data_IF_104441487367
#
_entry.id   IF_104441487367
#
_cell.length_a   1.000
_cell.length_b   1.000
_cell.length_c   1.000
_cell.angle_alpha   90.00
_cell.angle_beta   90.00
_cell.angle_gamma   90.00
#
_symmetry.space_group_name_H-M   'P 1'
#
loop_
_entity.id
_entity.type
_entity.pdbx_description
1 polymer ?
#
# COMPACT_ATOMS: atom_id res chain seq x y z
N UNK A 1 0.40 32.26 -7.25
CA UNK A 1 0.66 31.46 -6.53
C UNK A 1 -0.22 30.70 -6.31
N UNK A 2 -1.34 31.19 -6.05
CA UNK A 2 -2.61 30.72 -5.81
C UNK A 2 -3.23 29.53 -6.01
N UNK A 3 -2.80 29.65 -7.77
CA UNK A 3 -3.01 28.54 -8.14
C UNK A 3 -2.05 27.45 -8.48
N UNK A 4 -1.17 27.44 -8.32
CA UNK A 4 -0.08 26.57 -7.73
C UNK A 4 -0.05 25.73 -6.90
N UNK A 5 -0.70 26.60 -5.68
CA UNK A 5 -0.93 26.16 -4.58
C UNK A 5 -2.09 24.90 -4.36
N UNK A 6 -3.36 25.86 -5.06
CA UNK A 6 -4.37 24.72 -5.14
C UNK A 6 -3.83 23.42 -6.05
N UNK A 7 -3.21 23.57 -6.85
CA UNK A 7 -2.82 22.35 -7.79
C UNK A 7 -2.14 21.44 -7.13
N UNK A 8 -1.07 21.85 -6.16
CA UNK A 8 -0.25 20.76 -5.61
C UNK A 8 -0.89 20.47 -4.25
N UNK A 9 -2.10 20.77 -3.73
CA UNK A 9 -3.40 20.07 -2.58
C UNK A 9 -3.92 19.37 -2.94
N UNK A 10 -4.51 19.95 -4.34
CA UNK A 10 -5.81 18.94 -5.00
C UNK A 10 -5.32 18.02 -5.59
N UNK A 11 -4.07 18.19 -6.24
CA UNK A 11 -3.37 16.99 -7.27
C UNK A 11 -2.42 15.83 -6.05
N UNK A 12 -1.41 16.98 -5.58
CA UNK A 12 -0.38 16.22 -5.02
C UNK A 12 -0.62 15.28 -3.81
N UNK A 13 -1.61 15.73 -2.64
CA UNK A 13 -1.59 14.82 -1.56
C UNK A 13 -3.05 14.82 -1.23
N UNK A 14 -3.22 13.75 -0.84
CA UNK A 14 -4.41 13.64 0.29
C UNK A 14 -4.28 13.34 1.80
N UNK A 15 -4.98 13.09 3.11
CA UNK A 15 -5.21 12.52 4.49
C UNK A 15 -6.11 11.86 4.15
N UNK A 16 -6.50 10.47 4.63
CA UNK A 16 -7.29 10.16 5.07
C UNK A 16 -6.66 8.77 6.15
N UNK A 17 -7.53 8.48 7.18
CA UNK A 17 -7.78 7.62 8.28
C UNK A 17 -7.15 6.05 7.90
N UNK A 18 -6.15 5.81 8.32
CA UNK A 18 -5.91 4.38 7.70
C UNK A 18 -7.11 3.20 9.40
N UNK A 19 -7.85 2.54 8.93
CA UNK A 19 -8.62 1.47 10.18
C UNK A 19 -9.06 0.43 9.34
N UNK A 20 -8.35 -0.66 10.57
CA UNK A 20 -8.89 -2.24 10.69
C UNK A 20 -7.51 -2.63 10.88
N UNK A 21 -7.53 -3.60 11.69
CA UNK A 21 -6.13 -4.75 12.25
C UNK A 21 -5.04 -4.93 10.74
N UNK A 22 -5.28 -4.84 9.79
CA UNK A 22 -4.81 -5.74 8.67
C UNK A 22 -3.25 -4.97 8.37
N UNK A 23 -3.28 -4.21 8.97
CA UNK A 23 -1.69 -3.18 8.80
C UNK A 23 -1.18 -3.22 10.22
N UNK A 24 -1.03 -3.99 11.07
CA UNK A 24 -0.96 -3.81 12.50
C UNK A 24 0.45 -4.63 12.43
N UNK A 25 1.79 -4.13 13.04
CA UNK A 25 1.27 -3.35 13.85
C UNK A 25 2.25 -1.64 13.23
N UNK A 26 2.31 -2.01 12.11
CA UNK A 26 2.47 -0.41 10.96
C UNK A 26 1.43 0.31 11.42
N UNK A 27 0.20 0.30 11.09
CA UNK A 27 -1.01 1.02 11.52
C UNK A 27 -1.79 -0.22 12.60
N UNK A 28 -2.13 1.16 13.50
CA UNK A 28 -3.50 0.91 14.62
C UNK A 28 -4.64 0.75 13.94
N UNK A 29 -5.53 0.08 14.66
CA UNK A 29 -6.86 -0.17 14.48
C UNK A 29 -7.99 0.88 14.67
N UNK A 30 -7.36 1.64 15.34
CA UNK A 30 -8.03 3.24 14.90
C UNK A 30 -7.25 4.31 14.89
N UNK A 31 -7.94 5.53 14.91
CA UNK A 31 -7.09 7.28 15.21
C UNK A 31 -5.65 7.19 14.79
N UNK A 32 -5.39 6.82 13.34
CA UNK A 32 -4.48 7.46 12.78
C UNK A 32 -4.64 7.86 11.33
N UNK A 33 -4.20 9.26 11.17
CA UNK A 33 -4.40 9.69 10.07
C UNK A 33 -3.07 9.66 9.12
N UNK A 34 -3.41 9.16 7.73
CA UNK A 34 -2.01 8.91 6.94
C UNK A 34 -1.86 9.74 6.04
N UNK A 35 -0.99 10.71 5.22
CA UNK A 35 -0.70 11.42 4.40
C UNK A 35 -0.37 10.57 2.83
N UNK A 36 -0.96 11.13 2.27
CA UNK A 36 -1.12 10.15 1.11
C UNK A 36 -0.16 10.97 0.09
N UNK A 37 0.72 10.56 -0.92
CA UNK A 37 1.27 11.37 -1.60
C UNK A 37 0.77 10.95 -3.25
N UNK A 38 -0.32 11.94 -3.80
CA UNK A 38 -0.80 11.28 -5.30
C UNK A 38 -0.29 11.65 -6.55
N UNK A 39 1.19 11.59 -6.60
CA UNK A 39 2.31 11.79 -7.32
C UNK A 39 2.43 10.26 -8.57
N UNK A 40 2.79 9.61 -6.95
CA UNK A 40 2.15 8.17 -6.80
C UNK A 40 0.97 6.91 -7.28
N UNK A 41 0.08 8.04 -7.67
CA UNK A 41 -1.02 7.17 -8.33
C UNK A 41 -0.81 6.76 -9.77
N UNK A 42 -1.89 5.51 -9.99
CA UNK A 42 -1.41 4.44 -10.73
C UNK A 42 -0.32 3.96 -11.05
N UNK A 43 0.52 3.74 -9.74
CA UNK A 43 1.78 2.79 -9.48
C UNK A 43 3.18 3.82 -9.81
N UNK A 44 2.92 4.94 -10.12
CA UNK A 44 4.36 5.91 -10.62
C UNK A 44 5.60 5.74 -9.37
N UNK A 45 6.26 5.19 -9.31
CA UNK A 45 7.27 5.48 -8.93
C UNK A 45 7.33 4.69 -7.39
N UNK A 46 6.21 3.75 -7.59
CA UNK A 46 6.15 2.31 -5.98
C UNK A 46 6.91 1.41 -6.81
N UNK A 47 7.48 1.11 -4.94
CA UNK A 47 8.49 0.31 -5.73
C UNK A 47 8.23 -1.14 -4.00
N UNK A 48 8.63 -2.05 -4.18
CA UNK A 48 8.49 -3.36 -3.24
C UNK A 48 8.96 -2.41 -1.67
N UNK A 49 8.04 -3.22 -1.27
CA UNK A 49 8.26 -2.61 0.63
C UNK A 49 7.14 -1.22 0.72
N UNK A 50 7.28 -0.45 -0.21
CA UNK A 50 6.02 0.71 -0.34
C UNK A 50 4.71 0.22 0.51
N UNK A 51 3.72 1.34 0.87
CA UNK A 51 2.40 1.07 1.45
C UNK A 51 1.87 2.31 0.18
N UNK A 52 0.56 1.59 0.06
CA UNK A 52 0.05 1.99 -0.89
C UNK A 52 -1.84 2.07 -0.50
N UNK A 53 -2.40 3.42 -0.88
CA UNK A 53 -3.89 3.47 -0.86
C UNK A 53 -3.80 2.67 -2.31
N UNK A 54 -5.05 2.18 -2.25
CA UNK A 54 -5.45 1.20 -3.83
C UNK A 54 -7.29 0.77 -3.73
N UNK A 55 -7.76 0.81 -4.74
CA UNK A 55 -9.19 0.42 -4.83
C UNK A 55 -9.42 -0.70 -5.14
N UNK A 56 -10.11 -1.65 -3.79
CA UNK A 56 -9.97 -2.76 -4.11
C UNK A 56 -11.27 -3.48 -4.97
N UNK A 57 -10.36 -4.08 -5.61
CA UNK A 57 -11.02 -5.04 -6.97
C UNK A 57 -12.47 -5.41 -6.92
N UNK A 58 -12.27 -6.03 -5.75
CA UNK A 58 -13.65 -6.99 -5.34
C UNK A 58 -15.08 -5.91 -4.26
N UNK A 59 -14.05 -4.85 -4.13
CA UNK A 59 -15.04 -3.75 -3.46
C UNK A 59 -14.63 -2.27 -3.68
N UNK A 60 -15.58 -2.56 -4.91
CA UNK A 60 -15.17 -0.97 -5.65
C UNK A 60 -15.36 0.26 -4.65
N UNK A 61 -16.44 0.25 -3.80
CA UNK A 61 -16.41 1.42 -2.88
C UNK A 61 -15.79 1.50 -2.03
N UNK A 62 -14.49 0.96 -1.66
CA UNK A 62 -13.03 0.75 -0.27
C UNK A 62 -12.08 0.71 -1.18
N UNK A 63 -11.72 2.16 -0.27
CA UNK A 63 -10.14 2.22 -0.70
C UNK A 63 -9.40 1.13 0.74
N UNK A 64 -8.36 0.28 0.43
CA UNK A 64 -7.71 -0.38 1.05
C UNK A 64 -6.25 0.45 1.27
N UNK A 65 -5.67 0.08 2.52
CA UNK A 65 -3.95 0.48 2.75
C UNK A 65 -3.21 -1.24 3.00
N UNK A 66 -2.26 -1.19 2.37
CA UNK A 66 -1.41 -2.24 2.40
C UNK A 66 -0.15 -2.27 1.55
N UNK A 67 1.14 -2.92 2.29
CA UNK A 67 2.58 -2.86 1.16
C UNK A 67 2.41 -3.78 0.33
N UNK A 68 3.43 -3.30 -0.15
CA UNK A 68 3.56 -3.83 -1.89
C UNK A 68 4.63 -4.76 -1.53
N UNK A 69 4.44 -5.88 -2.21
CA UNK A 69 5.37 -7.30 -1.92
C UNK A 69 6.25 -7.57 -3.06
N UNK A 70 5.35 -7.49 -4.03
CA UNK A 70 5.69 -7.41 -5.72
C UNK A 70 5.39 -6.75 -6.55
N UNK A 71 6.06 -6.11 -7.86
CA UNK A 71 6.35 -5.69 -8.77
C UNK A 71 6.30 -6.41 -9.86
N UNK A 72 5.70 -6.10 -10.95
CA UNK A 72 5.81 -6.69 -12.59
C UNK A 72 7.18 -7.33 -12.44
N UNK A 73 6.81 -8.59 -12.43
CA UNK A 73 7.94 -9.89 -13.36
C UNK A 73 8.73 -10.19 -11.75
N UNK A 74 8.33 -10.05 -10.65
CA UNK A 74 8.84 -10.65 -9.56
C UNK A 74 7.70 -11.56 -9.39
N UNK A 75 8.49 -12.99 -8.18
CA UNK A 75 7.69 -14.17 -8.13
C UNK A 75 7.54 -13.93 -6.56
N UNK A 76 6.07 -14.22 -6.60
CA UNK A 76 5.64 -13.88 -4.95
C UNK A 76 5.02 -14.79 -4.57
N UNK A 77 4.94 -15.65 -3.38
CA UNK A 77 4.48 -16.56 -2.93
C UNK A 77 2.88 -16.25 -2.93
N UNK A 78 1.47 -17.76 -3.65
CA UNK A 78 0.42 -16.54 -3.64
C UNK A 78 -0.48 -17.21 -1.92
N UNK A 79 0.15 -18.30 -1.11
CA UNK A 79 -0.69 -18.71 -0.11
C UNK A 79 0.52 -17.61 0.82
N UNK A 80 -0.20 -18.19 2.46
CA UNK A 80 0.14 -17.50 3.86
C UNK A 80 1.91 -18.08 3.80
N UNK A 81 2.80 -17.58 4.40
CA UNK A 81 3.94 -18.26 4.34
C UNK A 81 3.66 -19.13 5.77
N UNK A 82 4.41 -20.33 5.53
CA UNK A 82 4.02 -21.62 6.44
C UNK A 82 2.48 -22.00 5.79
N UNK A 83 1.80 -21.99 5.13
CA UNK A 83 1.10 -23.20 4.11
C UNK A 83 1.59 -24.73 4.08
N UNK A 84 0.97 -25.55 3.90
CA UNK A 84 1.29 -26.77 2.98
C UNK A 84 1.23 -26.46 2.04
N UNK A 85 1.33 -25.28 0.96
CA UNK A 85 0.81 -25.22 -0.52
C UNK A 85 2.24 -23.49 -0.44
N UNK A 86 3.06 -24.15 -1.27
CA UNK A 86 4.32 -23.17 -1.67
C UNK A 86 4.19 -23.16 -3.08
N UNK A 87 2.71 -22.49 -3.62
CA UNK A 87 2.56 -22.22 -4.97
C UNK A 87 2.88 -20.45 -5.14
N UNK A 88 3.90 -20.31 -6.02
CA UNK A 88 4.12 -19.19 -6.41
C UNK A 88 3.62 -18.72 -7.78
N UNK A 89 3.76 -17.39 -7.79
CA UNK A 89 3.00 -16.66 -9.09
C UNK A 89 3.98 -15.65 -9.14
N UNK A 90 4.48 -15.44 -10.84
CA UNK A 90 4.77 -14.38 -11.20
C UNK A 90 3.88 -12.92 -11.68
N UNK A 91 3.95 -11.96 -10.72
CA UNK A 91 3.38 -10.78 -11.07
C UNK A 91 2.71 -10.37 -12.16
N UNK A 92 1.94 -10.00 -12.50
CA UNK A 92 1.72 -10.18 -14.26
C UNK A 92 1.86 -8.24 -14.99
N UNK A 93 2.45 -7.99 -15.92
CA UNK A 93 2.62 -6.35 -16.05
C UNK A 93 1.60 -5.94 -15.82
N UNK A 94 1.81 -4.76 -15.61
CA UNK A 94 0.59 -3.02 -15.07
C UNK A 94 0.39 -3.66 -13.71
N UNK A 95 0.47 -4.77 -13.33
CA UNK A 95 0.26 -5.03 -11.61
C UNK A 95 1.38 -5.13 -10.37
N UNK A 96 0.61 -4.92 -9.34
CA UNK A 96 1.38 -5.02 -8.22
C UNK A 96 1.16 -6.43 -6.98
N UNK A 97 1.61 -7.11 -6.56
CA UNK A 97 1.38 -7.46 -5.33
C UNK A 97 1.26 -6.92 -3.98
N UNK A 98 -0.32 -6.75 -3.31
CA UNK A 98 0.23 -6.24 -2.32
C UNK A 98 -0.51 -6.81 -0.83
N UNK A 99 0.08 -7.12 0.26
CA UNK A 99 -0.68 -7.84 1.29
C UNK A 99 -0.35 -6.87 2.70
N UNK A 100 -1.48 -7.14 3.36
CA UNK A 100 -1.70 -6.55 4.83
C UNK A 100 0.21 -7.02 5.92
N UNK A 101 0.59 -6.45 6.87
CA UNK A 101 1.48 -6.90 7.51
C UNK A 101 0.99 -7.76 8.69
N UNK A 102 -0.22 -7.63 9.24
CA UNK A 102 -0.83 -8.32 9.88
C UNK A 102 -1.47 -9.39 9.11
N UNK A 103 -0.80 -10.72 8.99
CA UNK A 103 -0.89 -11.64 7.46
C UNK A 103 -2.65 -12.37 8.06
N UNK A 104 -3.14 -12.74 8.78
CA UNK A 104 -4.04 -13.65 9.42
C UNK A 104 -5.14 -12.53 9.55
N UNK A 105 -5.31 -11.28 9.32
CA UNK A 105 -6.40 -10.22 9.56
C UNK A 105 -6.62 -9.90 8.69
N UNK A 106 -5.48 -9.59 7.14
CA UNK A 106 -5.64 -9.34 5.81
C UNK A 106 -6.15 -10.08 4.78
N UNK A 107 -7.04 -9.29 4.55
CA UNK A 107 -7.65 -9.67 2.88
C UNK A 107 -6.94 -8.51 1.96
N UNK A 108 -6.23 -9.14 1.25
CA UNK A 108 -5.27 -8.87 0.54
C UNK A 108 -5.38 -9.38 -0.91
N UNK A 109 -4.03 -9.55 -1.79
CA UNK A 109 -3.64 -10.19 -3.01
C UNK A 109 -3.60 -12.07 -3.17
N UNK A 110 -3.56 -12.18 -1.77
CA UNK A 110 -3.82 -13.83 -1.47
C UNK A 110 -4.96 -14.14 -1.84
N UNK A 111 -6.06 -13.24 -1.85
CA UNK A 111 -7.75 -13.86 -1.86
C UNK A 111 -7.80 -13.57 -3.02
N UNK A 112 -7.60 -12.14 -3.61
CA UNK A 112 -8.13 -11.38 -4.70
C UNK A 112 -6.92 -11.65 -6.06
N UNK A 113 -6.20 -11.70 -5.51
CA UNK A 113 -4.38 -11.76 -6.66
C UNK A 113 -4.24 -10.75 -6.86
N UNK A 114 -3.51 -10.11 -7.85
CA UNK A 114 -2.71 -9.28 -8.33
C UNK A 114 -3.68 -7.97 -8.61
N UNK A 115 -3.16 -6.63 -8.24
CA UNK A 115 -3.58 -5.61 -8.23
C UNK A 115 -3.38 -4.79 -9.52
N UNK A 116 -4.25 -3.99 -9.84
CA UNK A 116 -3.88 -3.36 -11.52
C UNK A 116 -3.42 -2.28 -10.82
N UNK A 117 -2.14 -1.80 -11.10
CA UNK A 117 -1.44 -0.71 -10.74
C UNK A 117 -2.20 1.04 -10.83
N UNK A 118 -3.15 0.78 -12.07
CA UNK A 118 -4.07 1.88 -12.47
C UNK A 118 -5.23 2.13 -11.11
N UNK A 119 -5.49 1.10 -10.17
CA UNK A 119 -6.41 1.30 -9.18
C UNK A 119 -5.65 2.10 -7.85
N UNK A 120 -4.41 1.89 -7.75
CA UNK A 120 -3.45 2.62 -6.81
C UNK A 120 -3.66 4.44 -6.82
N UNK A 121 -4.02 4.54 -5.52
CA UNK A 121 -4.31 6.03 -5.34
C UNK A 121 -3.21 6.84 -4.72
N UNK A 122 -2.27 6.54 -4.13
CA UNK A 122 -1.27 6.72 -4.29
C UNK A 122 -0.44 6.32 -3.15
N UNK A 123 0.85 6.73 -2.66
CA UNK A 123 1.93 5.98 -2.21
C UNK A 123 1.99 7.19 -0.19
N UNK A 124 1.21 5.84 0.67
CA UNK A 124 1.71 6.18 2.51
C UNK A 124 3.02 6.80 2.55
N UNK A 125 3.17 7.97 3.05
CA UNK A 125 4.43 8.81 3.22
C UNK A 125 4.10 9.44 4.46
N UNK A 126 3.99 9.41 4.85
CA UNK A 126 3.69 9.78 6.78
C UNK A 126 2.54 8.95 7.32
N UNK A 127 2.87 9.14 8.60
CA UNK A 127 1.23 9.34 9.87
C UNK A 127 1.46 10.65 10.36
N UNK A 128 0.26 11.19 10.47
CA UNK A 128 0.04 12.54 11.00
C UNK A 128 -0.70 12.44 12.19
N UNK A 129 -1.39 11.46 12.75
CA UNK A 129 -2.57 11.43 13.67
C UNK A 129 -2.09 10.39 14.65
N UNK A 130 -1.70 10.05 15.68
CA UNK A 130 -1.75 11.37 16.68
C UNK A 130 -0.58 11.92 16.79
N UNK A 131 -0.53 13.43 16.88
CA UNK A 131 0.62 14.26 16.41
C UNK A 131 1.73 14.03 17.40
N UNK A 132 1.41 13.34 18.50
CA UNK A 132 3.02 12.98 19.25
C UNK A 132 3.14 11.09 18.81
N UNK A 133 2.70 11.11 17.72
CA UNK A 133 3.61 9.82 17.46
C UNK A 133 3.32 10.08 15.82
N UNK A 134 3.78 11.18 15.49
CA UNK A 134 3.90 11.09 13.79
C UNK A 134 4.97 11.36 13.04
N UNK A 135 5.03 10.70 11.92
CA UNK A 135 6.14 9.90 11.63
C UNK A 135 6.21 9.95 9.77
N UNK A 136 7.27 10.19 9.50
CA UNK A 136 7.63 9.58 7.64
C UNK A 136 7.54 7.90 7.66
N UNK A 137 6.73 6.94 6.84
CA UNK A 137 7.37 6.02 6.51
C UNK A 137 8.16 5.78 6.04
N UNK A 138 9.03 5.05 6.30
CA UNK A 138 10.08 4.32 5.52
C UNK A 138 9.87 3.13 5.28
N UNK A 139 10.70 3.37 3.91
CA UNK A 139 10.44 1.63 2.94
C UNK A 139 11.32 1.06 4.14
N UNK A 140 10.99 -0.52 4.62
CA UNK A 140 12.08 -1.46 5.21
C UNK A 140 12.26 -2.33 4.45
N UNK A 141 12.37 -2.87 3.19
CA UNK A 141 12.37 -3.55 2.07
C UNK A 141 13.34 -2.70 1.36
N UNK A 142 14.59 -2.60 1.81
CA UNK A 142 15.46 -2.05 0.88
C UNK A 142 16.66 -3.41 0.50
N UNK A 143 16.77 -3.26 -0.62
CA UNK A 143 17.67 -4.69 -1.68
C UNK A 143 18.96 -4.33 -0.61
N UNK A 144 19.69 -5.67 -0.48
CA UNK A 144 20.53 -6.24 0.10
C UNK A 144 21.70 -5.00 -0.12
N UNK A 145 22.66 -3.99 0.45
CA UNK A 145 23.85 -3.31 0.41
C UNK A 145 25.12 -4.22 0.02
N UNK A 146 25.25 -4.46 -1.05
CA UNK A 146 26.44 -5.11 -1.77
C UNK A 146 28.09 -4.71 -0.89
#
# INVERSE_FOLDING_TARGET
MLAVAHLVWEYGFSIGPAVGPSMLPTFEVMNELVLVSKLHRNGRGVKVGDLVVYKIPIFPDSDGIKRVIGMPGDYVMIDTPGSESESMIQVPPGHCWVVGDNLPASRDSRIFGPVPMALVRGKVIAKLWPLWKSQFIKNPLQPPQE
#
